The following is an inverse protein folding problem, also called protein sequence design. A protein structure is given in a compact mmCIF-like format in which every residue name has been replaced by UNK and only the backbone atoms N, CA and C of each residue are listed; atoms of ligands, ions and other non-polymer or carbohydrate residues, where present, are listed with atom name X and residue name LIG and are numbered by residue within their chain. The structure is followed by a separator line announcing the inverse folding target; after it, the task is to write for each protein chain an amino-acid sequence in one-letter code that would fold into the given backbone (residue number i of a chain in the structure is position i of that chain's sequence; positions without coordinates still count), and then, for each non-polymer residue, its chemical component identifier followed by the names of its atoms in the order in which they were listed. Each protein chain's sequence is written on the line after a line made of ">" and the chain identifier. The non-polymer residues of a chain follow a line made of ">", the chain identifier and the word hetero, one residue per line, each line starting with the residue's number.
data_IF_417470908622
#
_entry.id   IF_417470908622
#
_cell.length_a   1.000
_cell.length_b   1.000
_cell.length_c   1.000
_cell.angle_alpha   90.00
_cell.angle_beta   90.00
_cell.angle_gamma   90.00
#
_symmetry.space_group_name_H-M   'P 1'
#
loop_
_entity.id
_entity.type
_entity.pdbx_description
1 polymer ?
#
# COMPACT_ATOMS: atom_id res chain seq x y z
N UNK A 1 -35.10 49.69 -12.84
CA UNK A 1 -33.37 49.38 -12.37
C UNK A 1 -33.84 48.21 -11.70
N UNK A 2 -33.74 46.97 -12.36
CA UNK A 2 -32.68 46.25 -11.58
C UNK A 2 -32.77 45.56 -10.22
N UNK A 3 -32.44 44.51 -9.73
CA UNK A 3 -32.00 43.30 -10.35
C UNK A 3 -32.01 42.17 -9.46
N UNK A 4 -32.02 40.71 -9.53
CA UNK A 4 -31.82 39.34 -9.07
C UNK A 4 -32.35 39.44 -7.61
N UNK A 5 -32.60 38.07 -7.07
CA UNK A 5 -32.61 36.84 -7.86
C UNK A 5 -33.04 35.71 -6.99
N UNK A 6 -33.85 35.34 -8.18
CA UNK A 6 -34.88 33.67 -8.27
C UNK A 6 -33.86 33.21 -7.10
N UNK A 7 -34.36 32.33 -5.88
CA UNK A 7 -34.12 31.09 -5.19
C UNK A 7 -34.80 30.11 -5.30
N UNK A 8 -34.37 29.83 -6.77
CA UNK A 8 -35.30 28.36 -7.47
C UNK A 8 -35.36 27.27 -6.64
N UNK A 9 -36.61 26.45 -6.26
CA UNK A 9 -36.72 25.01 -6.18
C UNK A 9 -34.94 24.39 -6.68
N UNK A 10 -34.44 23.66 -5.54
CA UNK A 10 -33.86 22.31 -5.73
C UNK A 10 -34.04 21.99 -5.24
N UNK A 11 -35.12 20.87 -5.15
CA UNK A 11 -35.29 19.47 -4.85
C UNK A 11 -34.19 18.42 -4.75
N UNK A 12 -33.22 18.81 -3.97
CA UNK A 12 -32.64 17.35 -3.25
C UNK A 12 -33.14 16.56 -2.60
N UNK A 13 -34.79 15.99 -3.41
CA UNK A 13 -35.08 14.55 -3.55
C UNK A 13 -34.19 13.73 -4.11
N UNK A 14 -33.60 12.54 -3.45
CA UNK A 14 -32.95 11.57 -4.15
C UNK A 14 -31.48 11.28 -3.08
N UNK A 15 -31.29 11.81 -2.23
CA UNK A 15 -30.20 10.91 -1.42
C UNK A 15 -30.93 10.60 -0.24
N UNK A 16 -30.95 8.97 -0.97
CA UNK A 16 -31.07 8.04 -0.40
C UNK A 16 -30.14 7.96 1.22
N UNK A 17 -30.72 8.09 2.46
CA UNK A 17 -30.24 8.11 3.41
C UNK A 17 -29.69 6.89 3.69
N UNK A 18 -28.93 6.20 3.49
CA UNK A 18 -28.87 4.43 3.62
C UNK A 18 -29.11 4.84 5.28
N UNK A 19 -30.11 4.36 5.82
CA UNK A 19 -30.05 4.06 7.50
C UNK A 19 -28.65 3.12 7.67
N UNK A 20 -28.20 3.99 8.47
CA UNK A 20 -26.52 3.22 8.33
C UNK A 20 -26.73 2.39 9.83
N UNK A 21 -26.46 0.73 9.20
CA UNK A 21 -26.39 0.01 10.21
C UNK A 21 -25.13 -0.41 10.26
N UNK A 22 -24.63 0.72 10.85
CA UNK A 22 -23.16 0.47 10.95
C UNK A 22 -22.51 -0.94 11.33
N UNK A 23 -21.62 -1.35 11.17
CA UNK A 23 -21.26 -2.45 11.28
C UNK A 23 -20.39 -2.39 12.84
N UNK A 24 -20.92 -3.15 13.86
CA UNK A 24 -20.33 -2.81 15.11
C UNK A 24 -18.98 -3.11 14.91
N UNK A 25 -17.52 -2.21 15.25
CA UNK A 25 -16.11 -2.40 15.54
C UNK A 25 -15.62 -3.76 15.51
N UNK A 26 -16.46 -4.13 16.78
CA UNK A 26 -16.02 -5.40 17.14
C UNK A 26 -16.32 -6.61 15.70
N UNK A 27 -17.46 -6.46 15.18
CA UNK A 27 -17.98 -7.56 14.21
C UNK A 27 -16.81 -7.05 12.66
N UNK A 28 -16.47 -5.95 12.53
CA UNK A 28 -15.76 -5.39 11.31
C UNK A 28 -14.10 -6.01 11.94
N UNK A 29 -13.78 -6.31 12.96
CA UNK A 29 -12.54 -6.91 13.86
C UNK A 29 -12.74 -8.39 13.21
N UNK A 30 -13.66 -8.96 12.98
CA UNK A 30 -13.39 -10.24 13.17
C UNK A 30 -13.13 -11.00 12.09
N UNK A 31 -12.98 -10.41 10.79
CA UNK A 31 -12.74 -11.28 9.59
C UNK A 31 -10.89 -10.92 9.22
N UNK A 32 -10.57 -9.36 9.71
CA UNK A 32 -9.68 -8.99 10.11
C UNK A 32 -8.42 -9.50 10.71
N UNK A 33 -9.07 -10.29 11.54
CA UNK A 33 -8.15 -11.13 13.06
C UNK A 33 -7.85 -12.10 12.32
N UNK A 34 -9.28 -12.72 12.10
CA UNK A 34 -9.08 -14.00 11.08
C UNK A 34 -8.30 -14.34 10.28
N UNK A 35 -7.78 -13.39 9.33
CA UNK A 35 -7.31 -13.64 7.99
C UNK A 35 -5.41 -13.12 8.58
N UNK A 36 -5.35 -12.08 9.73
CA UNK A 36 -3.94 -12.09 10.15
C UNK A 36 -4.00 -13.16 10.86
N UNK A 37 -4.68 -14.07 11.74
CA UNK A 37 -4.08 -15.46 11.73
C UNK A 37 -3.83 -16.98 11.38
N UNK A 38 -4.73 -16.69 10.15
CA UNK A 38 -4.16 -17.44 8.78
C UNK A 38 -3.01 -17.14 8.25
N UNK A 39 -2.72 -15.83 7.70
CA UNK A 39 -1.40 -15.37 7.10
C UNK A 39 -0.24 -15.95 8.46
N UNK A 40 -0.59 -15.11 9.91
CA UNK A 40 0.60 -16.00 9.98
C UNK A 40 1.26 -17.14 10.55
N UNK A 41 -0.10 -17.68 10.45
CA UNK A 41 -0.65 -19.62 10.55
C UNK A 41 0.65 -20.31 9.42
N UNK A 42 0.34 -19.10 8.62
CA UNK A 42 1.26 -20.08 7.04
C UNK A 42 2.59 -19.83 6.61
N UNK A 43 2.88 -18.19 7.70
CA UNK A 43 4.54 -18.39 7.64
C UNK A 43 5.45 -18.58 8.69
N UNK A 44 4.83 -18.83 10.13
CA UNK A 44 5.52 -19.65 11.02
C UNK A 44 5.28 -21.25 11.24
N UNK A 45 4.27 -21.62 10.15
CA UNK A 45 4.25 -22.88 10.89
C UNK A 45 4.14 -23.92 9.34
N UNK A 46 3.79 -23.23 8.38
CA UNK A 46 4.28 -23.84 7.35
C UNK A 46 5.05 -23.22 6.28
N UNK A 47 6.22 -22.62 6.08
CA UNK A 47 6.46 -22.08 5.63
C UNK A 47 6.19 -21.38 4.76
N UNK A 48 5.17 -20.46 4.63
CA UNK A 48 4.69 -20.02 3.79
C UNK A 48 3.60 -20.34 2.56
N UNK A 49 3.61 -21.75 2.58
CA UNK A 49 2.88 -23.00 1.30
C UNK A 49 2.33 -23.56 2.20
N UNK A 50 1.52 -23.53 2.81
CA UNK A 50 0.45 -24.45 3.97
C UNK A 50 -0.73 -24.81 2.45
N UNK A 51 -1.21 -23.82 1.41
CA UNK A 51 -1.97 -24.21 0.42
C UNK A 51 -1.42 -24.18 -0.85
N UNK A 52 0.28 -24.49 -0.75
CA UNK A 52 1.08 -24.85 -1.95
C UNK A 52 1.29 -23.31 -2.43
N UNK A 53 1.79 -23.11 -3.80
CA UNK A 53 3.07 -21.77 -4.55
C UNK A 53 2.05 -20.45 -4.26
N UNK A 54 0.91 -20.71 -4.23
CA UNK A 54 -0.38 -19.65 -4.25
C UNK A 54 -1.10 -19.35 -2.65
N UNK A 55 -0.45 -19.95 -1.41
CA UNK A 55 -0.95 -20.01 -0.51
C UNK A 55 -1.46 -18.61 0.31
N UNK A 56 -0.45 -17.45 0.20
CA UNK A 56 -1.17 -16.53 0.35
C UNK A 56 -2.47 -15.80 -0.24
N UNK A 57 -2.47 -16.13 -1.72
CA UNK A 57 -3.45 -16.00 -2.35
C UNK A 57 -4.74 -16.58 -1.91
N UNK A 58 -4.92 -17.38 -2.01
CA UNK A 58 -6.47 -18.67 -1.57
C UNK A 58 -6.16 -18.37 0.33
N UNK A 59 -5.49 -18.09 0.91
CA UNK A 59 -5.98 -17.42 2.29
C UNK A 59 -6.52 -15.95 1.68
N UNK A 60 -5.83 -14.72 1.28
CA UNK A 60 -6.84 -13.49 1.14
C UNK A 60 -8.26 -13.34 0.68
N UNK A 61 -8.52 -14.56 -0.29
CA UNK A 61 -9.95 -15.28 -0.72
C UNK A 61 -10.52 -15.66 0.60
N UNK A 62 -10.11 -16.29 1.17
CA UNK A 62 -10.43 -17.03 2.41
C UNK A 62 -11.18 -16.07 3.50
N UNK A 63 -10.53 -15.33 3.63
CA UNK A 63 -10.90 -13.98 4.74
C UNK A 63 -11.55 -12.89 3.83
N UNK A 64 -11.51 -13.09 2.75
CA UNK A 64 -12.98 -12.42 1.90
C UNK A 64 -14.25 -12.83 2.02
N UNK A 65 -13.90 -13.99 1.92
CA UNK A 65 -15.15 -14.98 2.08
C UNK A 65 -15.92 -14.62 3.32
N UNK A 66 -14.69 -14.98 4.30
CA UNK A 66 -15.24 -14.91 5.72
C UNK A 66 -15.94 -12.99 6.01
N UNK A 67 -15.62 -12.01 5.53
CA UNK A 67 -16.34 -11.04 5.49
C UNK A 67 -17.05 -10.77 4.70
N UNK A 68 -17.78 -11.63 3.98
CA UNK A 68 -18.79 -11.52 3.08
C UNK A 68 -19.69 -12.42 3.85
N UNK A 69 -19.13 -13.66 4.52
CA UNK A 69 -20.55 -14.13 5.80
C UNK A 69 -20.74 -13.05 6.68
N UNK A 70 -19.67 -12.69 7.24
CA UNK A 70 -20.45 -11.48 8.46
C UNK A 70 -21.18 -10.65 7.93
N UNK A 71 -20.92 -10.11 6.85
CA UNK A 71 -22.19 -9.31 6.24
C UNK A 71 -23.25 -9.44 5.55
N UNK A 72 -23.61 -11.11 5.13
CA UNK A 72 -24.52 -11.83 4.97
C UNK A 72 -25.45 -11.84 6.49
N UNK A 73 -24.70 -12.07 7.55
CA UNK A 73 -25.24 -12.36 9.33
C UNK A 73 -25.78 -10.90 9.35
N UNK A 74 -25.12 -9.59 8.91
CA UNK A 74 -25.54 -8.30 9.62
C UNK A 74 -26.48 -7.96 8.33
N UNK A 75 -27.24 -9.22 8.12
CA UNK A 75 -28.42 -8.34 6.32
C UNK A 75 -27.76 -7.38 5.57
N UNK A 76 -26.43 -7.66 5.11
CA UNK A 76 -26.43 -6.88 4.01
C UNK A 76 -26.70 -7.13 2.59
N UNK A 77 -27.40 -6.14 1.81
CA UNK A 77 -27.41 -7.30 0.46
C UNK A 77 -26.34 -7.34 -0.14
N UNK A 78 -26.11 -8.15 -1.08
CA UNK A 78 -24.91 -9.13 -1.68
C UNK A 78 -24.85 -8.07 -3.08
N UNK A 79 -25.72 -7.39 -3.77
CA UNK A 79 -25.37 -6.55 -4.46
C UNK A 79 -24.96 -5.69 -3.90
N UNK A 80 -24.53 -4.86 -2.85
CA UNK A 80 -24.39 -3.88 -2.32
C UNK A 80 -22.56 -4.48 -1.59
N UNK A 81 -22.37 -5.39 -0.99
CA UNK A 81 -20.85 -6.02 -1.02
C UNK A 81 -20.42 -6.03 -2.83
N UNK A 82 -21.21 -6.56 -3.60
CA UNK A 82 -20.39 -6.80 -4.96
C UNK A 82 -20.04 -5.24 -5.56
N UNK A 83 -21.03 -4.36 -5.41
CA UNK A 83 -20.28 -3.48 -5.49
C UNK A 83 -19.44 -2.24 -5.03
N UNK A 84 -18.78 -2.73 -3.83
CA UNK A 84 -17.97 -2.21 -2.81
C UNK A 84 -17.06 -3.00 -3.57
N UNK A 85 -16.68 -4.68 -3.62
CA UNK A 85 -15.46 -5.20 -4.73
C UNK A 85 -15.02 -4.14 -5.75
N UNK A 86 -15.92 -3.69 -6.45
CA UNK A 86 -16.09 -3.32 -7.76
C UNK A 86 -15.06 -2.16 -7.90
N UNK A 87 -16.32 -1.16 -6.81
CA UNK A 87 -14.99 0.32 -6.41
C UNK A 87 -13.81 0.03 -5.71
N UNK A 88 -13.28 -0.82 -5.17
CA UNK A 88 -11.82 -1.07 -4.65
C UNK A 88 -11.10 -1.62 -5.78
N UNK A 89 -12.00 -1.85 -7.03
CA UNK A 89 -10.94 -2.62 -7.86
C UNK A 89 -10.59 -1.38 -8.92
N UNK A 90 -11.42 -0.74 -8.61
CA UNK A 90 -10.61 0.82 -9.27
C UNK A 90 -9.78 1.50 -8.67
N UNK A 91 -9.70 1.56 -7.17
CA UNK A 91 -8.55 2.27 -6.19
C UNK A 91 -7.21 1.58 -6.50
N UNK A 92 -7.55 0.02 -6.90
CA UNK A 92 -6.60 -1.06 -6.65
C UNK A 92 -5.59 -0.97 -8.11
N UNK A 93 -6.62 -0.60 -9.00
CA UNK A 93 -5.64 -0.48 -10.51
C UNK A 93 -4.70 0.31 -10.50
N UNK A 94 -4.57 1.56 -10.24
CA UNK A 94 -3.75 2.78 -10.43
C UNK A 94 -2.73 2.17 -9.69
N UNK A 95 -2.28 1.73 -8.60
CA UNK A 95 -1.11 0.89 -8.21
C UNK A 95 -0.55 -0.07 -8.75
N UNK A 96 -1.09 -1.07 -9.55
CA UNK A 96 -0.82 -2.07 -10.44
C UNK A 96 -0.20 -1.57 -11.52
N UNK A 97 -0.33 -0.52 -12.25
CA UNK A 97 -0.01 -0.28 -13.24
C UNK A 97 1.05 0.52 -13.00
N UNK A 98 0.98 0.66 -11.93
CA UNK A 98 2.26 1.51 -11.87
C UNK A 98 3.23 0.88 -11.45
N UNK A 99 3.28 -0.44 -10.03
CA UNK A 99 4.15 -1.62 -9.85
C UNK A 99 4.65 -2.44 -11.63
N UNK A 100 3.73 -2.46 -12.74
CA UNK A 100 3.82 -3.11 -13.55
C UNK A 100 4.91 -2.17 -14.72
N UNK A 101 4.57 -0.92 -14.79
CA UNK A 101 5.66 0.17 -14.92
C UNK A 101 7.23 0.08 -14.39
N UNK A 102 7.29 -0.16 -13.38
CA UNK A 102 8.08 -0.18 -12.51
C UNK A 102 8.95 -1.27 -12.38
N UNK A 103 8.51 -2.55 -12.96
CA UNK A 103 8.70 -3.36 -13.17
C UNK A 103 9.66 -3.42 -15.18
N UNK A 104 9.09 -2.98 -15.55
CA UNK A 104 9.08 -2.65 -16.86
C UNK A 104 11.07 -1.37 -17.25
N UNK A 105 10.91 -0.86 -15.98
CA UNK A 105 11.70 -0.04 -15.67
C UNK A 105 12.50 -0.58 -15.27
N UNK A 106 12.89 -1.00 -14.33
CA UNK A 106 13.84 -2.27 -13.44
C UNK A 106 14.39 -2.75 -14.30
N UNK A 107 13.77 -3.41 -15.36
CA UNK A 107 14.54 -4.58 -16.24
C UNK A 107 15.27 -3.78 -17.39
N UNK A 108 14.93 -3.10 -18.13
CA UNK A 108 15.35 -1.89 -18.64
C UNK A 108 16.54 -1.32 -18.23
N UNK A 109 16.76 -1.21 -16.88
CA UNK A 109 18.13 -0.60 -15.97
C UNK A 109 19.04 -1.41 -16.06
N UNK A 110 18.21 -3.03 -15.96
CA UNK A 110 19.48 -4.11 -15.37
C UNK A 110 20.07 -4.13 -17.41
N UNK A 111 19.35 -3.98 -17.93
CA UNK A 111 19.96 -4.46 -19.71
C UNK A 111 20.87 -2.82 -20.27
N UNK A 112 20.06 -2.34 -19.35
CA UNK A 112 21.44 -1.12 -19.75
C UNK A 112 22.46 -0.50 -19.08
N UNK A 113 22.63 -1.54 -18.27
CA UNK A 113 23.71 -1.30 -17.21
C UNK A 113 23.96 -0.01 -16.33
N UNK A 114 22.67 0.56 -16.08
CA UNK A 114 22.03 1.12 -15.13
C UNK A 114 22.07 1.20 -13.58
N UNK A 115 21.11 -0.15 -13.01
CA UNK A 115 21.68 -0.83 -11.88
C UNK A 115 23.16 -1.48 -12.01
N UNK A 116 24.11 -1.94 -12.87
CA UNK A 116 25.31 -2.72 -12.74
C UNK A 116 26.09 -0.69 -12.39
N UNK A 117 25.70 0.16 -12.99
CA UNK A 117 26.87 1.43 -12.58
C UNK A 117 26.41 1.88 -10.71
N UNK A 118 24.79 2.13 -10.99
CA UNK A 118 24.61 2.23 -9.54
C UNK A 118 25.55 1.62 -8.69
N UNK A 119 25.29 0.11 -9.02
CA UNK A 119 26.57 -0.67 -7.87
C UNK A 119 27.39 -0.40 -8.04
N UNK A 120 28.39 0.28 -8.81
CA UNK A 120 29.65 0.32 -8.93
C UNK A 120 30.22 1.52 -8.40
N UNK A 121 29.12 2.25 -8.61
CA UNK A 121 29.66 3.99 -7.68
C UNK A 121 29.19 4.24 -6.18
N UNK A 122 28.08 3.26 -6.30
CA UNK A 122 27.46 3.12 -4.50
C UNK A 122 28.25 2.20 -3.73
N UNK A 123 29.87 1.55 -4.33
CA UNK A 123 30.31 1.11 -3.65
C UNK A 123 31.56 1.56 -3.40
N UNK A 124 31.94 2.43 -3.92
CA UNK A 124 32.91 3.80 -4.08
C UNK A 124 32.34 5.02 -3.14
N UNK A 125 30.98 5.21 -2.88
CA UNK A 125 30.73 6.41 -1.67
C UNK A 125 30.38 5.36 -0.61
N UNK A 126 29.70 4.34 -0.34
CA UNK A 126 28.69 3.72 0.71
C UNK A 126 29.97 2.78 1.26
N UNK A 127 30.23 3.25 2.87
CA UNK A 127 31.04 2.29 3.29
C UNK A 127 30.07 0.86 3.70
N UNK A 128 30.43 -0.01 4.03
CA UNK A 128 29.71 -1.28 4.77
C UNK A 128 29.32 -0.36 6.38
N UNK A 129 29.87 0.24 6.91
CA UNK A 129 29.10 1.00 8.30
C UNK A 129 28.55 1.60 8.23
N UNK A 130 28.17 2.50 6.94
CA UNK A 130 26.93 3.50 6.58
C UNK A 130 26.21 3.18 5.91
N UNK A 131 25.92 1.83 5.15
CA UNK A 131 25.47 1.48 4.42
C UNK A 131 23.57 1.16 4.79
N UNK A 132 23.39 0.55 5.64
CA UNK A 132 22.27 0.83 6.41
C UNK A 132 21.48 2.23 6.58
N UNK A 133 22.48 2.84 7.29
CA UNK A 133 21.29 3.99 8.07
C UNK A 133 21.47 5.30 6.65
N UNK A 134 22.28 5.57 5.80
CA UNK A 134 22.05 5.88 4.85
C UNK A 134 21.15 4.90 3.74
N UNK A 135 20.99 3.94 3.38
CA UNK A 135 19.86 3.13 2.59
C UNK A 135 18.17 3.65 3.40
N UNK A 136 17.97 3.79 4.68
CA UNK A 136 17.15 4.58 5.15
C UNK A 136 16.38 5.84 4.65
N UNK A 137 18.03 7.10 4.87
CA UNK A 137 17.92 8.21 4.66
C UNK A 137 17.20 8.56 3.17
N UNK A 138 17.86 7.58 2.32
CA UNK A 138 17.91 7.51 0.82
C UNK A 138 16.67 7.67 0.57
N UNK A 139 15.81 6.71 1.12
CA UNK A 139 14.81 5.72 0.92
C UNK A 139 13.48 7.16 1.70
N UNK A 140 13.97 7.74 2.24
CA UNK A 140 12.95 8.43 2.84
C UNK A 140 12.90 9.68 2.12
N UNK A 141 13.34 10.36 1.72
CA UNK A 141 14.03 10.98 0.72
C UNK A 141 13.33 10.90 -0.29
N UNK A 142 13.59 9.68 -1.32
CA UNK A 142 12.73 9.64 -2.27
C UNK A 142 11.70 9.47 -2.10
N UNK A 143 10.93 8.62 -0.85
CA UNK A 143 9.52 8.73 -0.72
C UNK A 143 9.22 9.52 -0.50
N UNK A 144 9.51 10.76 0.43
CA UNK A 144 8.88 12.25 0.54
C UNK A 144 8.72 12.70 -0.73
N UNK A 145 9.59 12.43 -1.43
CA UNK A 145 9.14 13.49 -2.92
C UNK A 145 8.21 12.77 -3.87
N UNK A 146 8.70 11.38 -3.78
CA UNK A 146 7.15 10.75 -4.30
C UNK A 146 5.98 10.33 -3.82
N UNK A 147 6.06 10.81 -2.57
CA UNK A 147 4.48 10.06 -1.63
C UNK A 147 3.79 8.51 -1.50
N UNK A 148 5.03 7.68 -1.92
CA UNK A 148 4.65 6.31 -2.28
C UNK A 148 5.96 5.48 -1.52
N UNK A 149 5.25 4.60 -0.83
CA UNK A 149 6.32 3.48 -0.03
C UNK A 149 6.44 2.26 -0.90
N UNK A 150 5.71 2.27 -2.16
CA UNK A 150 5.76 1.04 -2.84
C UNK A 150 6.63 1.51 -4.52
N UNK A 151 6.28 2.63 -4.43
CA UNK A 151 7.02 3.49 -5.79
C UNK A 151 8.87 3.55 -5.21
N UNK A 152 8.96 3.67 -4.17
CA UNK A 152 10.15 4.34 -3.86
C UNK A 152 10.85 2.05 -3.47
N UNK A 153 10.30 1.59 -2.45
CA UNK A 153 10.91 -0.18 -2.92
C UNK A 153 11.03 -0.63 -3.83
N UNK A 154 9.88 -0.10 -4.85
CA UNK A 154 10.58 -0.94 -6.39
C UNK A 154 11.22 -0.19 -7.01
N UNK A 155 11.97 1.17 -6.81
CA UNK A 155 12.65 1.92 -7.79
C UNK A 155 14.67 1.87 -7.08
N UNK A 156 14.36 3.07 -6.22
CA UNK A 156 15.50 3.02 -5.68
C UNK A 156 16.19 2.08 -4.48
N UNK A 157 14.91 1.33 -4.06
CA UNK A 157 15.14 0.11 -3.32
C UNK A 157 15.56 -0.97 -3.35
N UNK A 158 15.47 -1.47 -4.94
CA UNK A 158 16.22 -2.54 -5.70
C UNK A 158 17.55 -2.20 -6.14
N UNK A 159 17.75 -0.43 -6.34
CA UNK A 159 19.05 -0.85 -6.26
C UNK A 159 20.01 -0.98 -5.18
N UNK A 160 19.95 -0.65 -3.93
CA UNK A 160 20.32 -0.36 -2.60
C UNK A 160 20.23 -1.70 -2.43
N UNK A 161 18.83 -2.77 -2.64
CA UNK A 161 19.56 -4.02 -2.57
C UNK A 161 20.81 -4.99 -2.76
N UNK A 162 20.83 -4.54 -4.19
CA UNK A 162 21.89 -4.87 -5.08
C UNK A 162 23.21 -4.53 -4.68
N UNK A 163 22.97 -3.20 -4.02
CA UNK A 163 24.27 -2.62 -3.77
C UNK A 163 25.01 -3.33 -2.69
N UNK A 164 23.73 -3.58 -1.27
CA UNK A 164 24.00 -4.22 -0.42
C UNK A 164 24.32 -5.75 -0.20
N UNK A 165 23.66 -6.39 -0.71
CA UNK A 165 24.25 -7.74 -1.57
C UNK A 165 25.61 -7.61 -1.79
N UNK A 166 25.91 -6.94 -2.83
CA UNK A 166 27.57 -6.58 -3.50
C UNK A 166 28.48 -6.45 -1.89
N UNK A 167 28.11 -5.72 -1.48
CA UNK A 167 28.65 -5.57 -0.25
C UNK A 167 28.48 -6.63 1.27
N UNK A 168 27.77 -7.59 1.10
CA UNK A 168 28.26 -8.79 1.94
C UNK A 168 26.36 -8.68 2.76
N UNK A 169 26.30 -7.54 2.70
CA UNK A 169 25.24 -7.54 4.15
C UNK A 169 24.07 -8.14 3.95
N UNK A 170 23.61 -8.77 5.12
CA UNK A 170 22.40 -9.37 5.04
C UNK A 170 21.39 -9.12 4.29
N UNK A 171 20.50 -10.05 3.46
CA UNK A 171 19.66 -8.96 2.62
C UNK A 171 17.99 -9.01 3.64
N UNK A 172 17.84 -9.56 4.32
CA UNK A 172 16.86 -8.91 5.01
C UNK A 172 17.25 -7.54 5.70
N UNK A 173 18.07 -7.03 6.47
CA UNK A 173 18.90 -6.05 6.77
C UNK A 173 18.35 -5.12 5.98
N UNK A 174 18.92 -5.48 4.65
CA UNK A 174 18.94 -4.38 3.83
C UNK A 174 17.33 -4.08 2.97
N UNK A 175 16.55 -4.92 3.33
CA UNK A 175 15.47 -4.93 2.95
C UNK A 175 14.31 -4.10 4.27
N UNK A 176 15.05 -4.31 5.60
CA UNK A 176 14.33 -4.05 6.30
C UNK A 176 14.27 -2.46 6.40
N UNK A 177 16.39 -1.91 6.16
CA UNK A 177 16.44 -0.02 5.88
C UNK A 177 15.60 0.36 4.83
N UNK A 178 15.32 -0.63 3.69
CA UNK A 178 14.57 0.14 2.80
C UNK A 178 13.28 0.64 2.85
N UNK A 179 12.24 -0.82 3.29
CA UNK A 179 11.23 -1.03 3.56
C UNK A 179 10.77 0.74 4.72
N UNK A 180 11.77 1.11 5.59
CA UNK A 180 11.54 1.30 6.88
C UNK A 180 11.87 2.89 6.09
N UNK A 181 13.02 3.01 5.61
CA UNK A 181 12.88 4.45 4.96
C UNK A 181 12.07 5.00 4.03
N UNK A 182 11.50 4.36 3.48
CA UNK A 182 10.15 4.31 2.27
C UNK A 182 8.61 4.34 3.39
N UNK A 183 8.70 3.22 4.06
CA UNK A 183 7.24 4.16 4.89
C UNK A 183 7.33 5.13 5.45
N UNK A 184 8.53 5.80 6.35
CA UNK A 184 9.03 6.76 7.29
C UNK A 184 8.81 7.86 5.86
N UNK A 185 9.27 7.99 4.95
CA UNK A 185 9.10 9.14 3.75
C UNK A 185 7.33 9.57 3.23
N UNK A 186 6.82 7.79 3.14
CA UNK A 186 5.15 8.32 2.89
C UNK A 186 4.37 8.75 3.45
N UNK A 187 4.33 7.88 4.80
CA UNK A 187 3.80 8.85 5.68
C UNK A 187 4.13 10.58 6.25
N UNK A 188 5.20 11.02 5.62
CA UNK A 188 5.65 12.42 5.94
C UNK A 188 5.20 13.07 4.68
N UNK A 189 5.03 12.61 3.96
CA UNK A 189 5.05 13.36 2.62
C UNK A 189 3.51 14.17 2.22
N UNK A 190 3.65 14.89 2.25
CA UNK A 190 2.21 16.07 1.95
C UNK A 190 1.89 15.44 0.41
N UNK A 191 2.32 14.61 -0.44
CA UNK A 191 1.98 14.05 -1.34
C UNK A 191 1.40 12.40 -0.95
N UNK A 192 1.17 12.03 -0.26
CA UNK A 192 0.85 10.63 -0.11
C UNK A 192 -0.47 10.69 0.35
N UNK A 193 -1.43 9.88 -0.58
CA UNK A 193 -2.84 9.89 -0.63
C UNK A 193 -2.90 9.41 1.01
N UNK A 194 -2.79 8.94 1.93
CA UNK A 194 -3.18 8.25 3.05
C UNK A 194 -2.65 9.34 4.18
N UNK A 195 -1.39 9.97 3.99
CA UNK A 195 -1.14 11.32 4.58
C UNK A 195 -2.37 11.89 4.70
N UNK A 196 -2.86 12.35 3.10
CA UNK A 196 -3.64 13.42 3.06
C UNK A 196 -4.84 12.66 3.14
N UNK A 197 -5.48 11.46 3.02
CA UNK A 197 -6.93 10.75 3.77
C UNK A 197 -7.07 10.97 5.32
N UNK A 198 -5.85 10.69 6.28
CA UNK A 198 -6.22 10.34 7.60
C UNK A 198 -6.75 11.95 8.23
N UNK A 199 -6.43 13.01 7.74
CA UNK A 199 -6.69 14.21 8.66
C UNK A 199 -8.43 14.85 7.76
N UNK A 200 -8.42 14.41 6.13
CA UNK A 200 -10.13 14.48 5.69
C UNK A 200 -10.72 13.83 6.64
N UNK A 201 -10.47 12.74 7.13
CA UNK A 201 -11.21 11.99 7.79
C UNK A 201 -11.50 11.83 9.08
N UNK A 202 -10.16 12.77 10.06
CA UNK A 202 -10.36 13.27 11.28
C UNK A 202 -10.76 14.30 11.55
N UNK A 203 -11.80 15.27 10.11
CA UNK A 203 -11.75 16.69 10.49
C UNK A 203 -10.34 17.21 10.45
N UNK A 204 -9.17 17.31 10.68
CA UNK A 204 -8.10 18.14 10.66
C UNK A 204 -7.22 18.25 10.13
N UNK A 205 -6.58 19.38 10.32
CA UNK A 205 -5.25 19.67 9.08
C UNK A 205 -4.01 19.09 8.95
N UNK A 206 -3.50 18.65 7.73
CA UNK A 206 -2.97 18.11 7.46
C UNK A 206 -1.37 18.05 7.92
N UNK A 207 -1.32 19.50 8.31
CA UNK A 207 0.06 20.11 9.40
C UNK A 207 -0.67 21.18 9.78
#
# INVERSE_FOLDING_TARGET
>A
MQEGKKITEIKNGDQKIIDDNQLSLKQALIPVLFLMLLLSYNIFFADGAWLGDYSNQFILLIGGTAAAVMGVFNKVPLKRMLDEVVENWKSVFVPIMILFLVGALAGTWLLSGIIPAMVYYGLQVLRPEIFLPASVIIAAIISIATGSSWTTSATVGIALVGIGNALGIPSGMIAGAVISGAYFGDKMSPLSDTTNLAPAMAGTKLF
#
